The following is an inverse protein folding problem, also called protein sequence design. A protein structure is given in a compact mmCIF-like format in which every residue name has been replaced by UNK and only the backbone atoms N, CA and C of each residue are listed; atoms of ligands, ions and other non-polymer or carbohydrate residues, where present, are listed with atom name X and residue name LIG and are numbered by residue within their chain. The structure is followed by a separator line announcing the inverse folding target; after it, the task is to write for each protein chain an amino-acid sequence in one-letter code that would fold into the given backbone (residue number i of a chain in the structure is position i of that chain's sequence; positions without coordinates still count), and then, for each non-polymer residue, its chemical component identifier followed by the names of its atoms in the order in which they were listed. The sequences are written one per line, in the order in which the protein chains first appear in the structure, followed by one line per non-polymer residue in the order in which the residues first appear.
data_IF_163766973601
#
_entry.id   IF_163766973601
#
_cell.length_a   1.000
_cell.length_b   1.000
_cell.length_c   1.000
_cell.angle_alpha   90.00
_cell.angle_beta   90.00
_cell.angle_gamma   90.00
#
_symmetry.space_group_name_H-M   'P 1'
#
loop_
_entity.id
_entity.type
_entity.pdbx_description
1 polymer ?
#
# COMPACT_ATOMS: atom_id res chain seq x y z
N UNK A 1 77.12 6.91 -12.00
CA UNK A 1 77.17 6.69 -13.69
C UNK A 1 76.92 5.45 -13.38
N UNK A 2 75.12 5.06 -14.51
CA UNK A 2 75.12 4.11 -15.06
C UNK A 2 75.56 2.60 -14.36
N UNK A 3 74.51 1.87 -14.34
CA UNK A 3 73.02 1.63 -14.86
C UNK A 3 72.52 -0.05 -14.69
N UNK A 4 71.10 -0.21 -14.35
CA UNK A 4 70.53 -0.88 -14.25
C UNK A 4 69.87 -1.16 -15.91
N UNK A 5 69.99 -2.56 -16.53
CA UNK A 5 68.73 -2.73 -17.01
C UNK A 5 68.48 -5.01 -16.80
N UNK A 6 67.22 -5.02 -16.19
CA UNK A 6 66.38 -5.23 -16.76
C UNK A 6 66.02 -6.45 -18.07
N UNK A 7 66.03 -7.56 -17.94
CA UNK A 7 65.03 -8.28 -18.33
C UNK A 7 64.41 -9.80 -17.94
N UNK A 8 63.20 -8.62 -16.57
CA UNK A 8 62.51 -9.76 -16.45
C UNK A 8 60.77 -9.10 -16.74
N UNK A 9 60.86 -9.46 -18.04
CA UNK A 9 59.64 -9.40 -19.24
C UNK A 9 59.31 -10.52 -19.60
N UNK A 10 58.90 -11.51 -18.81
CA UNK A 10 57.75 -12.14 -19.08
C UNK A 10 56.43 -11.79 -18.74
N UNK A 11 56.05 -10.71 -19.57
CA UNK A 11 55.08 -9.99 -19.21
C UNK A 11 53.73 -10.81 -19.54
N UNK A 12 53.19 -10.85 -18.24
CA UNK A 12 51.99 -11.90 -18.00
C UNK A 12 51.10 -10.46 -19.10
N UNK A 13 50.83 -10.83 -20.11
CA UNK A 13 50.06 -10.85 -21.37
C UNK A 13 48.60 -11.33 -20.76
N UNK A 14 48.21 -11.16 -19.79
CA UNK A 14 46.80 -11.73 -19.62
C UNK A 14 45.95 -11.09 -19.88
N UNK A 15 45.42 -11.47 -21.68
CA UNK A 15 44.38 -10.22 -22.12
C UNK A 15 43.30 -11.21 -21.25
N UNK A 16 42.67 -9.81 -20.78
CA UNK A 16 41.64 -9.69 -19.51
C UNK A 16 40.63 -10.17 -19.57
N UNK A 17 40.38 -11.77 -19.39
CA UNK A 17 39.26 -12.44 -19.14
C UNK A 17 38.81 -11.79 -17.79
N UNK A 18 37.66 -10.83 -18.50
CA UNK A 18 36.64 -10.50 -17.19
C UNK A 18 36.04 -11.56 -16.43
N UNK A 19 36.42 -11.95 -14.88
CA UNK A 19 36.12 -13.03 -14.70
C UNK A 19 34.70 -13.59 -14.56
N UNK A 20 34.03 -12.12 -13.76
CA UNK A 20 32.56 -11.99 -13.89
C UNK A 20 31.99 -12.44 -15.16
N UNK A 21 32.19 -12.53 -15.85
CA UNK A 21 31.90 -12.98 -17.49
C UNK A 21 31.80 -14.35 -17.67
N UNK A 22 33.10 -14.88 -17.05
CA UNK A 22 33.41 -15.98 -17.40
C UNK A 22 32.56 -17.03 -15.90
N UNK A 23 32.56 -16.67 -15.09
CA UNK A 23 31.17 -16.81 -13.86
C UNK A 23 29.97 -17.04 -14.83
N UNK A 24 29.71 -16.32 -15.11
CA UNK A 24 28.37 -16.16 -15.99
C UNK A 24 28.24 -17.32 -16.88
N UNK A 25 29.28 -17.09 -17.58
CA UNK A 25 28.68 -18.26 -18.83
C UNK A 25 28.93 -19.67 -17.59
N UNK A 26 29.65 -20.37 -16.91
CA UNK A 26 29.45 -21.58 -16.26
C UNK A 26 27.90 -21.88 -15.40
N UNK A 27 27.44 -20.31 -14.93
CA UNK A 27 26.28 -20.44 -14.25
C UNK A 27 25.14 -20.53 -15.51
N UNK A 28 25.32 -19.94 -16.93
CA UNK A 28 24.47 -20.17 -17.73
C UNK A 28 24.04 -21.52 -18.16
N UNK A 29 25.39 -21.94 -18.13
CA UNK A 29 25.52 -23.43 -18.78
C UNK A 29 25.21 -24.69 -17.67
N UNK A 30 24.65 -24.05 -16.28
CA UNK A 30 23.74 -24.63 -15.39
C UNK A 30 22.52 -24.41 -15.23
N UNK A 31 22.26 -23.70 -15.99
CA UNK A 31 20.66 -23.15 -16.01
C UNK A 31 19.98 -22.02 -14.96
N UNK A 32 21.07 -21.69 -14.20
CA UNK A 32 21.17 -20.93 -12.87
C UNK A 32 21.11 -19.39 -13.45
N UNK A 33 20.33 -19.35 -14.61
CA UNK A 33 19.91 -17.79 -15.32
C UNK A 33 19.98 -16.54 -14.10
N UNK A 34 19.16 -16.62 -12.81
CA UNK A 34 19.17 -15.32 -12.05
C UNK A 34 20.74 -14.91 -11.61
N UNK A 35 21.47 -16.27 -11.21
CA UNK A 35 22.89 -16.03 -10.93
C UNK A 35 23.76 -15.49 -11.90
N UNK A 36 23.74 -16.02 -13.22
CA UNK A 36 24.42 -15.80 -14.29
C UNK A 36 24.06 -14.24 -14.56
N UNK A 37 22.70 -13.50 -14.65
CA UNK A 37 22.68 -12.31 -15.17
C UNK A 37 22.96 -11.45 -13.99
N UNK A 38 23.37 -11.76 -12.85
CA UNK A 38 23.75 -11.22 -11.77
C UNK A 38 25.44 -10.75 -12.21
N UNK A 39 25.45 -11.79 -12.70
CA UNK A 39 27.52 -12.09 -12.88
C UNK A 39 27.63 -11.36 -14.09
N UNK A 40 26.91 -11.16 -15.30
CA UNK A 40 27.09 -10.39 -16.54
C UNK A 40 26.42 -9.30 -15.90
N UNK A 41 25.82 -8.53 -15.18
CA UNK A 41 25.53 -7.44 -15.05
C UNK A 41 26.59 -6.43 -14.31
N UNK A 42 27.19 -7.58 -13.51
CA UNK A 42 29.20 -7.25 -12.74
C UNK A 42 29.81 -6.66 -14.09
N UNK A 43 29.88 -7.45 -14.62
CA UNK A 43 31.05 -7.95 -16.22
C UNK A 43 30.40 -6.38 -17.15
N UNK A 44 29.49 -6.41 -16.94
CA UNK A 44 28.88 -4.88 -18.51
C UNK A 44 29.42 -3.78 -17.44
N UNK A 45 29.10 -4.17 -16.26
CA UNK A 45 29.20 -2.73 -15.38
C UNK A 45 30.16 -1.90 -15.33
N UNK A 46 31.68 -3.24 -15.14
CA UNK A 46 32.98 -3.23 -15.33
C UNK A 46 33.46 -2.46 -16.71
N UNK A 47 32.35 -3.02 -17.78
CA UNK A 47 33.27 -2.68 -19.14
C UNK A 47 31.63 -2.15 -20.19
N UNK A 48 31.16 -0.99 -19.62
CA UNK A 48 30.17 -0.54 -20.61
C UNK A 48 30.04 -0.58 -21.70
N UNK A 49 31.02 -0.83 -22.85
CA UNK A 49 31.64 -0.97 -24.23
C UNK A 49 32.09 -1.95 -24.71
N UNK A 50 31.87 -3.12 -23.84
CA UNK A 50 31.94 -4.68 -24.21
C UNK A 50 30.18 -4.98 -24.66
N UNK A 51 30.40 -4.90 -26.05
CA UNK A 51 28.70 -5.36 -27.09
C UNK A 51 28.76 -7.13 -26.49
N UNK A 52 29.80 -7.77 -26.26
CA UNK A 52 29.59 -9.47 -25.55
C UNK A 52 28.96 -9.47 -24.27
N UNK A 53 29.42 -8.52 -23.52
CA UNK A 53 28.83 -8.04 -22.41
C UNK A 53 27.41 -7.97 -21.53
N UNK A 54 27.48 -7.07 -22.61
CA UNK A 54 26.19 -6.44 -22.82
C UNK A 54 24.96 -7.18 -23.15
N UNK A 55 25.31 -8.09 -24.26
CA UNK A 55 24.89 -9.34 -25.14
C UNK A 55 24.35 -10.08 -24.16
N UNK A 56 25.16 -10.73 -23.51
CA UNK A 56 25.01 -11.31 -22.65
C UNK A 56 24.22 -11.34 -21.16
N UNK A 57 24.39 -10.32 -20.81
CA UNK A 57 23.31 -9.30 -20.00
C UNK A 57 21.65 -9.62 -20.28
N UNK A 58 21.62 -8.55 -21.39
CA UNK A 58 20.59 -8.52 -21.88
C UNK A 58 19.70 -10.06 -22.11
N UNK A 59 20.18 -10.94 -22.71
CA UNK A 59 20.02 -12.35 -23.20
C UNK A 59 19.52 -12.96 -21.72
N UNK A 60 20.42 -12.81 -20.78
CA UNK A 60 20.24 -13.90 -19.58
C UNK A 60 18.96 -12.97 -18.83
N UNK A 61 19.24 -11.73 -18.69
CA UNK A 61 17.72 -10.87 -18.11
C UNK A 61 16.58 -11.20 -18.91
N UNK A 62 16.48 -11.42 -19.59
CA UNK A 62 14.98 -12.37 -20.83
C UNK A 62 15.00 -13.52 -20.50
N UNK A 63 16.07 -14.23 -20.04
CA UNK A 63 15.50 -15.83 -19.71
C UNK A 63 15.19 -15.86 -18.26
N UNK A 64 15.69 -15.06 -17.62
CA UNK A 64 15.49 -14.41 -15.86
C UNK A 64 14.05 -14.23 -16.01
N UNK A 65 13.45 -13.13 -16.83
CA UNK A 65 12.08 -12.48 -16.67
C UNK A 65 10.98 -13.83 -17.19
N UNK A 66 11.51 -14.59 -18.09
CA UNK A 66 10.57 -15.69 -18.33
C UNK A 66 10.02 -16.52 -16.90
N UNK A 67 11.33 -16.94 -16.51
CA UNK A 67 11.49 -17.57 -15.32
C UNK A 67 10.48 -16.87 -14.15
N UNK A 68 10.35 -15.49 -13.93
CA UNK A 68 10.09 -14.62 -13.15
C UNK A 68 8.60 -14.98 -12.76
N UNK A 69 8.40 -14.59 -14.54
CA UNK A 69 6.95 -14.43 -14.79
C UNK A 69 6.10 -15.85 -15.00
N UNK A 70 6.64 -17.05 -15.04
CA UNK A 70 6.12 -18.47 -14.41
C UNK A 70 5.98 -18.64 -12.95
N UNK A 71 7.00 -18.22 -12.02
CA UNK A 71 6.64 -18.26 -10.44
C UNK A 71 5.69 -16.82 -9.93
N UNK A 72 5.32 -16.01 -10.90
CA UNK A 72 4.64 -14.73 -10.83
C UNK A 72 3.47 -15.75 -10.92
N UNK A 73 3.16 -16.43 -11.90
CA UNK A 73 1.69 -17.09 -12.06
C UNK A 73 1.43 -18.02 -11.11
N UNK A 74 1.99 -18.61 -10.79
CA UNK A 74 2.15 -19.96 -9.47
C UNK A 74 1.75 -19.10 -8.00
N UNK A 75 2.02 -17.93 -7.79
CA UNK A 75 2.22 -17.60 -6.64
C UNK A 75 0.33 -16.57 -7.09
N UNK A 76 -0.01 -16.15 -8.25
CA UNK A 76 -1.09 -15.56 -8.25
C UNK A 76 -2.11 -16.51 -8.13
N UNK A 77 -2.27 -18.13 -8.53
CA UNK A 77 -3.17 -18.99 -8.48
C UNK A 77 -2.98 -19.62 -7.16
N UNK A 78 -1.85 -19.52 -5.90
CA UNK A 78 -2.05 -19.66 -4.94
C UNK A 78 -2.57 -18.65 -3.85
N UNK A 79 -3.05 -17.66 -4.37
CA UNK A 79 -2.95 -16.45 -3.49
C UNK A 79 -2.33 -15.63 -2.58
N UNK A 80 -0.72 -15.72 -2.92
CA UNK A 80 -0.06 -15.46 -2.61
C UNK A 80 0.40 -13.62 -3.15
N UNK A 81 -0.48 -12.77 -2.85
CA UNK A 81 -0.46 -11.53 -3.97
C UNK A 81 1.01 -10.53 -3.57
N UNK A 82 1.30 -10.66 -2.51
CA UNK A 82 2.45 -9.83 -2.09
C UNK A 82 3.77 -10.16 -3.02
N UNK A 83 3.91 -11.82 -3.13
CA UNK A 83 5.21 -12.40 -3.50
C UNK A 83 4.92 -12.52 -4.84
N UNK A 84 3.48 -12.62 -5.48
CA UNK A 84 3.95 -12.53 -7.03
C UNK A 84 4.15 -11.29 -7.39
N UNK A 85 3.35 -10.46 -6.59
CA UNK A 85 3.88 -8.76 -7.23
C UNK A 85 5.17 -8.52 -7.17
N UNK A 86 6.09 -8.85 -6.33
CA UNK A 86 7.43 -8.59 -6.00
C UNK A 86 8.08 -9.56 -7.36
N UNK A 87 8.07 -10.49 -7.44
CA UNK A 87 8.48 -11.30 -8.74
C UNK A 87 7.91 -10.66 -10.20
N UNK A 88 7.02 -10.07 -10.45
CA UNK A 88 6.71 -8.85 -11.43
C UNK A 88 7.32 -8.08 -11.58
N UNK A 89 7.72 -7.27 -10.52
CA UNK A 89 8.51 -6.22 -10.16
C UNK A 89 9.77 -6.22 -10.20
N UNK A 90 10.26 -7.55 -10.43
CA UNK A 90 11.71 -8.19 -10.39
C UNK A 90 11.97 -8.59 -12.01
N UNK A 91 10.94 -8.69 -12.96
CA UNK A 91 10.73 -9.30 -13.90
C UNK A 91 10.68 -8.01 -14.48
N UNK A 92 9.79 -6.90 -14.53
CA UNK A 92 10.15 -5.18 -14.72
C UNK A 92 11.44 -4.83 -14.61
N UNK A 93 12.22 -5.11 -13.72
CA UNK A 93 13.83 -4.32 -13.49
C UNK A 93 14.32 -4.98 -14.51
N UNK A 94 14.15 -5.86 -14.69
CA UNK A 94 14.87 -6.74 -15.66
C UNK A 94 14.98 -6.70 -17.56
N UNK A 95 13.64 -6.35 -17.45
CA UNK A 95 12.82 -6.37 -18.71
C UNK A 95 11.83 -5.20 -19.23
N UNK A 96 12.22 -4.41 -18.94
CA UNK A 96 10.57 -2.90 -18.42
C UNK A 96 9.87 -2.89 -20.26
N UNK A 97 10.27 -3.37 -21.10
CA UNK A 97 9.31 -3.21 -22.31
C UNK A 97 8.93 -4.67 -22.39
N UNK A 98 9.11 -5.85 -21.37
CA UNK A 98 8.29 -6.94 -21.56
C UNK A 98 7.51 -7.05 -22.20
N UNK A 99 6.39 -7.47 -23.13
CA UNK A 99 5.04 -7.50 -23.62
C UNK A 99 4.22 -7.91 -22.33
N UNK A 100 4.28 -9.35 -21.43
CA UNK A 100 3.46 -9.52 -20.16
C UNK A 100 3.99 -9.02 -19.16
N UNK A 101 4.77 -8.74 -19.15
CA UNK A 101 5.21 -7.86 -17.71
C UNK A 101 3.93 -6.83 -17.89
N UNK A 102 4.28 -5.47 -18.67
CA UNK A 102 3.59 -4.28 -19.35
C UNK A 102 1.71 -4.71 -19.22
N UNK A 103 1.92 -5.94 -19.35
CA UNK A 103 0.09 -6.37 -19.60
C UNK A 103 -0.31 -6.59 -17.97
N UNK A 104 0.98 -7.33 -17.37
CA UNK A 104 0.25 -8.12 -15.64
C UNK A 104 0.85 -6.70 -14.89
N UNK A 105 1.35 -5.24 -15.39
CA UNK A 105 1.31 -4.61 -14.16
C UNK A 105 -0.01 -3.98 -14.61
N UNK A 106 -0.36 -3.60 -15.93
CA UNK A 106 -1.72 -3.79 -16.25
C UNK A 106 -3.31 -4.11 -15.31
N UNK A 107 -2.81 -5.01 -14.54
CA UNK A 107 -4.08 -5.39 -13.83
C UNK A 107 -4.03 -4.84 -12.14
N UNK A 108 -2.46 -4.80 -11.89
CA UNK A 108 -2.39 -4.05 -10.55
C UNK A 108 -3.06 -3.03 -10.26
N UNK A 109 -3.64 -2.26 -9.09
CA UNK A 109 -3.53 -1.45 -8.79
C UNK A 109 -3.24 -1.03 -6.81
N UNK A 110 -2.31 -0.10 -6.81
CA UNK A 110 -2.17 0.59 -5.42
C UNK A 110 -2.63 1.30 -5.00
N UNK A 111 -3.40 0.83 -3.25
CA UNK A 111 -4.42 1.52 -2.50
C UNK A 111 -3.41 2.32 -1.05
N UNK A 112 -3.81 3.42 -1.21
CA UNK A 112 -3.15 3.97 0.39
C UNK A 112 -4.40 4.28 1.24
N UNK A 113 -4.00 3.56 2.52
CA UNK A 113 -4.88 3.56 3.19
C UNK A 113 -4.52 4.37 3.90
N UNK A 114 -4.96 5.71 4.45
CA UNK A 114 -4.40 6.55 5.71
C UNK A 114 -5.61 7.59 6.71
N UNK A 115 -5.31 8.06 7.57
CA UNK A 115 -5.84 9.01 8.37
C UNK A 115 -4.86 9.35 9.33
N UNK A 116 -6.06 10.02 10.42
CA UNK A 116 -5.37 10.13 11.74
C UNK A 116 -6.19 10.01 12.72
N UNK A 117 -5.36 9.48 14.15
CA UNK A 117 -6.28 8.81 15.47
C UNK A 117 -5.73 9.77 16.61
N UNK A 118 -6.90 10.35 17.17
CA UNK A 118 -6.49 11.01 18.25
C UNK A 118 -7.42 10.41 19.66
N UNK A 119 -6.39 10.10 20.60
CA UNK A 119 -6.67 9.55 22.15
C UNK A 119 -6.89 10.06 23.05
N UNK A 120 -7.92 9.88 23.33
CA UNK A 120 -8.14 10.89 24.82
C UNK A 120 -8.39 9.88 25.93
N UNK A 121 -7.82 9.43 27.02
CA UNK A 121 -7.61 8.76 28.30
C UNK A 121 -7.10 9.56 29.30
N UNK A 122 -7.39 9.07 30.28
CA UNK A 122 -6.66 9.01 31.99
C UNK A 122 -5.56 8.04 32.05
N UNK A 123 -5.86 7.02 31.57
CA UNK A 123 -4.24 5.91 32.04
C UNK A 123 -4.77 4.54 31.40
N UNK A 124 -3.69 4.10 30.86
CA UNK A 124 -3.37 2.81 30.10
C UNK A 124 -2.77 2.18 31.32
N UNK A 125 -2.49 2.49 32.61
CA UNK A 125 -1.33 1.60 33.71
C UNK A 125 -2.25 0.53 33.97
N UNK A 126 -3.67 0.49 34.39
CA UNK A 126 -4.49 -0.60 34.56
C UNK A 126 -4.88 -1.74 33.61
N UNK A 127 -4.95 -1.38 32.11
CA UNK A 127 -5.24 -1.69 30.92
C UNK A 127 -4.24 -2.96 30.37
N UNK A 128 -3.02 -1.87 29.84
CA UNK A 128 -1.98 -2.79 29.39
C UNK A 128 -0.91 -3.28 30.43
N UNK A 129 -0.34 -3.92 30.49
CA UNK A 129 0.66 -4.79 31.29
C UNK A 129 2.15 -4.03 30.97
N UNK A 130 3.19 -4.09 32.07
CA UNK A 130 3.94 -3.85 32.04
C UNK A 130 4.54 -4.46 30.71
N UNK A 131 5.32 -3.91 29.83
CA UNK A 131 6.14 -4.09 28.51
C UNK A 131 7.33 -3.70 28.19
N UNK A 132 8.36 -3.77 27.40
CA UNK A 132 9.21 -3.25 26.83
C UNK A 132 9.09 -2.59 26.21
N UNK A 133 8.11 -2.33 24.72
CA UNK A 133 7.72 -1.53 23.74
C UNK A 133 6.52 -1.53 23.49
N UNK A 134 5.52 -0.54 23.29
CA UNK A 134 4.36 -0.04 23.45
C UNK A 134 4.07 0.79 22.14
N UNK A 135 3.05 -0.10 20.75
CA UNK A 135 3.06 0.79 19.42
C UNK A 135 1.90 0.62 19.40
N UNK A 136 0.88 1.92 18.80
CA UNK A 136 -0.17 2.30 18.65
C UNK A 136 -0.36 1.99 17.33
N UNK A 137 -1.74 1.00 17.38
CA UNK A 137 -1.82 0.14 15.83
C UNK A 137 -3.37 0.40 15.29
N UNK A 138 -3.43 0.25 14.02
CA UNK A 138 -5.18 0.18 13.77
C UNK A 138 -4.83 -1.02 13.20
N UNK A 139 -5.71 -1.72 12.82
CA UNK A 139 -5.70 -2.93 12.26
C UNK A 139 -6.87 -2.64 10.94
N UNK A 140 -6.68 -3.22 9.37
CA UNK A 140 -7.95 -2.10 8.45
C UNK A 140 -8.27 -3.86 7.60
N UNK A 141 -9.42 -4.58 7.57
CA UNK A 141 -9.80 -5.05 6.40
C UNK A 141 -9.59 -4.43 5.09
N UNK A 142 -9.32 -5.24 4.04
CA UNK A 142 -9.17 -4.89 2.54
C UNK A 142 -10.02 -6.32 1.83
N UNK A 143 -10.32 -5.76 0.82
CA UNK A 143 -10.35 -6.67 -0.40
C UNK A 143 -9.89 -8.39 -0.66
N UNK A 144 -8.57 -8.65 0.12
CA UNK A 144 -8.35 -9.75 0.76
C UNK A 144 -8.95 -10.28 1.95
N UNK A 145 -9.88 -11.01 2.05
CA UNK A 145 -10.42 -11.63 3.18
C UNK A 145 -9.44 -12.41 4.21
N UNK A 146 -8.06 -12.75 3.61
CA UNK A 146 -6.96 -13.26 4.26
C UNK A 146 -6.20 -12.58 4.58
N UNK A 147 -6.42 -10.91 4.54
CA UNK A 147 -5.24 -9.69 4.78
C UNK A 147 -6.14 -9.00 5.70
N UNK A 148 -5.45 -8.14 6.65
CA UNK A 148 -5.69 -7.03 7.17
C UNK A 148 -4.29 -6.70 7.60
N UNK A 149 -4.13 -5.27 7.54
CA UNK A 149 -3.47 -4.37 7.22
C UNK A 149 -3.14 -3.94 8.54
N UNK A 150 -1.47 -4.11 9.42
CA UNK A 150 -1.73 -3.51 10.34
C UNK A 150 -0.99 -2.14 10.24
N UNK A 151 -1.37 -1.15 10.88
CA UNK A 151 -0.21 -0.13 10.52
C UNK A 151 -0.53 0.61 11.72
N UNK A 152 0.78 1.30 11.84
CA UNK A 152 1.44 2.04 12.83
C UNK A 152 0.80 3.21 13.05
N UNK A 153 0.92 3.60 14.25
CA UNK A 153 -0.10 4.90 14.54
C UNK A 153 1.13 6.07 14.79
N UNK A 154 1.62 6.75 14.04
CA UNK A 154 2.68 7.82 14.64
C UNK A 154 2.53 8.84 15.72
N UNK A 155 3.21 8.40 16.67
CA UNK A 155 2.64 8.86 18.25
C UNK A 155 2.82 10.68 18.17
N UNK A 156 3.86 11.30 17.08
CA UNK A 156 4.05 12.65 17.17
C UNK A 156 2.78 13.61 16.24
N UNK A 157 2.59 13.13 14.71
CA UNK A 157 1.58 13.30 14.13
C UNK A 157 0.22 13.16 14.47
N UNK A 158 0.09 11.65 15.25
CA UNK A 158 -0.95 10.78 15.17
C UNK A 158 -1.52 10.41 13.91
N UNK A 159 -1.24 10.41 12.58
CA UNK A 159 -1.44 9.91 11.40
C UNK A 159 -0.71 8.28 11.28
N UNK A 160 -1.53 7.91 10.57
CA UNK A 160 -1.63 6.38 10.25
C UNK A 160 -1.56 6.17 8.39
N UNK A 161 -0.74 5.60 7.51
CA UNK A 161 -0.75 5.35 6.14
C UNK A 161 -0.19 4.06 6.04
N UNK A 162 -0.91 3.18 5.53
CA UNK A 162 0.14 1.64 4.93
C UNK A 162 -0.98 1.62 3.38
N UNK A 163 0.24 1.49 2.57
CA UNK A 163 -0.48 0.74 1.10
C UNK A 163 -0.45 -0.73 0.76
N UNK A 164 -1.90 -1.11 -0.13
CA UNK A 164 -2.37 -2.15 -0.50
C UNK A 164 -1.94 -2.32 -2.01
N UNK A 165 -2.54 -3.21 -1.68
CA UNK A 165 -2.57 -4.02 -3.50
C UNK A 165 -3.31 -4.89 -4.09
N UNK A 166 -3.88 -4.46 -5.23
CA UNK A 166 -5.79 -5.18 -5.49
C UNK A 166 -4.84 -5.72 -6.93
N UNK A 167 -5.09 -7.08 -7.04
CA UNK A 167 -4.85 -7.48 -8.82
C UNK A 167 -6.43 -8.08 -9.37
N UNK A 168 -6.49 -7.33 -10.43
CA UNK A 168 -7.61 -6.43 -11.05
C UNK A 168 -8.90 -6.35 -10.13
N UNK A 169 -8.39 -5.22 -9.59
CA UNK A 169 -9.83 -4.16 -9.04
C UNK A 169 -11.23 -4.41 -9.89
N UNK A 170 -12.12 -4.50 -8.93
CA UNK A 170 -13.56 -4.34 -9.29
C UNK A 170 -13.94 -3.21 -8.33
N UNK A 171 -15.02 -2.13 -8.68
CA UNK A 171 -15.65 -1.27 -7.85
C UNK A 171 -16.06 -2.11 -6.58
N UNK A 172 -16.22 -3.66 -6.31
CA UNK A 172 -16.74 -3.60 -5.25
C UNK A 172 -15.77 -4.33 -3.88
N UNK A 173 -14.82 -4.37 -5.18
CA UNK A 173 -13.48 -4.65 -3.41
C UNK A 173 -12.85 -3.63 -2.92
N UNK A 174 -13.68 -2.21 -3.07
CA UNK A 174 -13.41 -0.83 -2.40
C UNK A 174 -13.57 -0.73 -1.21
N UNK A 175 -15.07 -1.27 -0.85
CA UNK A 175 -16.47 -2.01 -0.16
C UNK A 175 -15.96 -2.55 1.15
N UNK A 176 -14.27 -3.05 1.32
CA UNK A 176 -13.90 -4.10 1.57
C UNK A 176 -12.87 -3.09 3.01
N UNK A 177 -12.56 -2.14 2.68
CA UNK A 177 -11.66 -1.11 3.70
C UNK A 177 -13.04 -0.46 5.08
N UNK A 178 -12.90 -1.66 6.06
CA UNK A 178 -13.22 -1.14 7.04
C UNK A 178 -12.44 -0.94 8.26
N UNK A 179 -12.28 -0.22 8.99
CA UNK A 179 -11.75 -0.16 10.58
C UNK A 179 -12.17 -1.62 11.20
N UNK A 180 -10.82 -2.43 11.58
CA UNK A 180 -11.18 -3.81 12.17
C UNK A 180 -11.40 -3.51 13.50
N UNK A 181 -9.74 -3.02 13.90
CA UNK A 181 -9.69 -2.71 15.53
C UNK A 181 -8.48 -1.25 15.89
N UNK A 182 -8.75 -0.95 16.75
CA UNK A 182 -7.95 0.06 17.20
C UNK A 182 -7.45 -0.20 18.43
N UNK A 183 -5.33 -0.54 18.66
CA UNK A 183 -5.13 -0.94 19.77
C UNK A 183 -3.83 -0.33 19.75
N UNK A 184 -3.38 -1.23 21.43
CA UNK A 184 -1.52 -1.51 21.51
C UNK A 184 -1.37 -2.71 20.95
N UNK A 185 -0.30 -2.64 20.18
CA UNK A 185 0.94 -3.88 20.42
C UNK A 185 1.70 -3.68 21.15
N UNK A 186 2.27 -4.80 22.34
CA UNK A 186 2.76 -4.89 23.36
C UNK A 186 4.27 -6.02 22.74
N UNK A 187 5.32 -5.76 23.12
CA UNK A 187 6.31 -6.99 22.76
C UNK A 187 7.05 -7.12 24.15
N UNK A 188 7.17 -8.12 24.59
CA UNK A 188 8.27 -7.86 25.44
C UNK A 188 9.82 -8.79 25.09
N UNK A 189 10.70 -8.06 24.66
CA UNK A 189 11.82 -8.88 24.25
C UNK A 189 12.22 -9.85 24.70
N UNK A 190 12.26 -10.39 26.06
CA UNK A 190 12.63 -11.71 27.07
C UNK A 190 11.68 -12.63 26.75
N UNK A 191 10.96 -12.48 25.84
CA UNK A 191 10.06 -13.64 25.95
C UNK A 191 9.47 -14.27 24.28
N UNK A 192 10.00 -13.05 23.50
CA UNK A 192 9.16 -13.01 22.11
C UNK A 192 7.84 -13.01 21.88
N UNK A 193 7.14 -12.82 23.44
CA UNK A 193 5.21 -12.73 23.09
C UNK A 193 4.81 -11.29 22.85
N UNK A 194 4.25 -11.29 21.46
CA UNK A 194 3.80 -10.12 20.90
C UNK A 194 2.22 -10.69 21.25
N UNK A 195 1.51 -9.48 21.91
CA UNK A 195 -0.21 -8.84 22.20
C UNK A 195 -0.90 -7.90 21.54
N UNK A 196 -1.94 -7.86 20.80
CA UNK A 196 -2.50 -6.73 20.79
C UNK A 196 -3.72 -6.78 21.38
N UNK A 197 -3.92 -5.67 22.31
CA UNK A 197 -4.68 -5.37 22.98
C UNK A 197 -5.72 -4.34 22.62
N UNK A 198 -6.80 -4.77 22.41
CA UNK A 198 -7.94 -3.55 21.18
C UNK A 198 -8.27 -2.98 22.29
N UNK A 199 -8.96 -2.15 21.95
CA UNK A 199 -9.71 -0.67 22.34
C UNK A 199 -11.23 -0.80 21.70
N UNK A 200 -11.38 -0.65 20.43
CA UNK A 200 -11.80 -0.97 19.67
C UNK A 200 -11.99 -1.51 19.02
N UNK A 201 -12.98 -3.22 19.03
CA UNK A 201 -12.76 -4.35 18.09
C UNK A 201 -14.03 -4.38 17.05
N UNK A 202 -14.19 -4.29 16.26
CA UNK A 202 -15.25 -4.77 15.24
C UNK A 202 -15.24 -5.62 14.42
N UNK A 203 -14.11 -5.98 13.91
CA UNK A 203 -13.32 -7.58 13.45
C UNK A 203 -13.29 -7.16 11.95
N UNK A 204 -14.82 -7.84 11.36
CA UNK A 204 -14.53 -7.60 9.94
C UNK A 204 -16.46 -7.53 10.00
N UNK A 205 -16.75 -6.39 9.47
CA UNK A 205 -18.22 -5.33 9.89
C UNK A 205 -18.33 -6.64 7.64
N UNK A 206 -19.60 -6.55 7.96
CA UNK A 206 -20.72 -7.80 6.77
C UNK A 206 -20.74 -6.76 5.85
N UNK A 207 -20.14 -6.46 4.79
CA UNK A 207 -21.12 -6.00 3.36
C UNK A 207 -21.99 -6.49 3.15
N UNK A 208 -23.41 -6.34 3.20
CA UNK A 208 -24.58 -7.31 2.94
C UNK A 208 -25.09 -6.79 1.03
N UNK A 209 -24.64 -5.70 0.65
CA UNK A 209 -24.88 -5.76 -0.73
C UNK A 209 -24.17 -4.21 -1.17
N UNK A 210 -24.13 -4.46 -2.57
CA UNK A 210 -23.06 -2.91 -3.59
C UNK A 210 -24.19 -3.00 -4.39
N UNK A 211 -24.77 -1.54 -4.66
CA UNK A 211 -26.10 -1.03 -5.58
C UNK A 211 -25.57 0.34 -5.80
N UNK A 212 -25.59 0.21 -7.50
CA UNK A 212 -25.69 1.46 -8.05
C UNK A 212 -23.76 1.22 -9.38
N UNK A 213 -23.38 2.49 -9.31
CA UNK A 213 -22.11 3.26 -9.95
C UNK A 213 -21.71 3.87 -9.22
N UNK A 214 -20.56 4.47 -9.06
CA UNK A 214 -20.04 5.87 -9.08
C UNK A 214 -19.98 6.60 -10.59
N UNK A 215 -20.18 7.67 -10.43
CA UNK A 215 -20.36 8.77 -11.91
C UNK A 215 -18.56 8.94 -11.67
N UNK A 216 -18.04 8.92 -13.02
CA UNK A 216 -16.79 9.57 -13.19
C UNK A 216 -16.86 10.77 -13.28
N UNK A 217 -15.83 11.42 -13.27
CA UNK A 217 -15.70 13.40 -13.67
C UNK A 217 -15.54 13.10 -14.90
N UNK A 218 -16.48 13.36 -15.60
CA UNK A 218 -15.83 13.75 -16.78
C UNK A 218 -15.74 15.24 -17.40
N UNK A 219 -14.71 15.20 -17.63
CA UNK A 219 -14.89 16.56 -17.95
C UNK A 219 -15.34 17.09 -18.88
N UNK A 220 -16.28 18.06 -18.48
CA UNK A 220 -16.45 19.17 -19.48
C UNK A 220 -15.16 19.78 -20.35
N UNK A 221 -15.02 19.19 -21.26
CA UNK A 221 -13.70 19.07 -22.04
C UNK A 221 -12.24 20.23 -22.30
N UNK A 222 -11.73 19.60 -21.49
CA UNK A 222 -10.48 20.24 -22.01
C UNK A 222 -10.19 20.45 -23.37
N UNK A 223 -9.57 21.35 -24.20
CA UNK A 223 -9.66 21.06 -25.42
C UNK A 223 -8.72 20.12 -26.10
N UNK A 224 -8.55 19.17 -25.18
CA UNK A 224 -7.90 18.53 -25.73
C UNK A 224 -8.45 16.69 -25.12
N UNK A 225 -9.57 16.88 -24.77
CA UNK A 225 -10.05 15.58 -24.45
C UNK A 225 -10.08 14.64 -22.91
N UNK A 226 -8.84 15.40 -22.31
CA UNK A 226 -7.77 14.41 -21.24
C UNK A 226 -8.76 15.07 -19.95
N UNK A 227 -9.06 14.31 -18.50
CA UNK A 227 -9.56 14.72 -17.41
C UNK A 227 -7.74 15.24 -16.63
N UNK A 228 -7.91 16.56 -16.22
CA UNK A 228 -6.58 16.77 -15.49
C UNK A 228 -6.49 15.99 -13.95
N UNK A 229 -5.44 16.04 -13.65
CA UNK A 229 -5.33 15.49 -12.14
C UNK A 229 -5.58 16.62 -11.25
N UNK A 230 -6.36 16.48 -10.42
CA UNK A 230 -6.95 17.26 -9.41
C UNK A 230 -6.54 16.76 -8.36
N UNK A 231 -5.98 17.72 -7.27
CA UNK A 231 -5.68 17.53 -5.84
C UNK A 231 -6.30 17.32 -4.90
N UNK A 232 -6.57 16.16 -3.86
CA UNK A 232 -6.97 16.06 -2.95
C UNK A 232 -7.58 16.90 -2.36
N UNK A 233 -8.06 17.61 -2.14
CA UNK A 233 -7.89 19.09 -1.60
C UNK A 233 -8.92 19.72 -2.44
N UNK A 234 -9.49 19.50 -3.00
CA UNK A 234 -10.02 20.26 -3.93
C UNK A 234 -11.92 19.65 -3.96
N UNK A 235 -11.79 18.52 -3.10
CA UNK A 235 -12.73 17.86 -3.12
C UNK A 235 -13.12 17.56 -1.55
N UNK A 236 -13.79 18.14 -0.87
CA UNK A 236 -14.35 17.81 0.60
C UNK A 236 -15.83 17.95 1.09
N UNK A 237 -16.77 17.76 0.73
CA UNK A 237 -18.34 18.23 1.28
C UNK A 237 -18.18 18.26 2.62
N UNK A 238 -17.77 19.03 3.16
CA UNK A 238 -17.82 19.03 4.83
C UNK A 238 -19.26 18.89 5.50
N UNK A 239 -19.92 19.79 4.90
CA UNK A 239 -21.34 19.79 5.38
C UNK A 239 -22.24 18.34 5.53
N UNK A 240 -22.15 17.71 4.44
CA UNK A 240 -23.08 16.33 4.41
C UNK A 240 -21.99 15.35 5.16
N UNK A 241 -20.93 15.57 5.48
CA UNK A 241 -19.78 14.37 5.64
C UNK A 241 -19.90 14.73 7.62
N UNK A 242 -20.30 15.94 7.83
CA UNK A 242 -20.46 16.28 9.42
C UNK A 242 -22.22 15.98 10.02
N UNK A 243 -22.77 15.66 8.79
CA UNK A 243 -24.41 15.32 9.08
C UNK A 243 -24.12 14.19 9.17
N UNK A 244 -23.61 13.35 8.23
CA UNK A 244 -23.31 11.44 8.41
C UNK A 244 -22.69 11.14 9.25
N UNK A 245 -21.67 12.24 10.32
CA UNK A 245 -20.69 11.90 11.37
C UNK A 245 -21.88 11.25 12.81
N UNK A 246 -21.49 10.38 13.90
CA UNK A 246 -21.95 10.40 14.79
C UNK A 246 -21.90 11.29 15.33
N UNK A 247 -23.26 11.98 16.48
CA UNK A 247 -23.58 13.30 16.90
C UNK A 247 -23.13 12.35 18.68
N UNK A 248 -22.78 11.30 18.82
CA UNK A 248 -21.75 10.79 20.07
C UNK A 248 -21.17 9.62 19.40
N UNK A 249 -19.66 10.02 20.42
CA UNK A 249 -18.96 8.74 20.51
C UNK A 249 -19.90 7.20 20.95
N UNK A 250 -19.45 5.99 20.26
CA UNK A 250 -20.16 4.84 20.60
C UNK A 250 -19.13 3.54 21.01
N UNK A 251 -19.38 2.86 21.32
CA UNK A 251 -18.39 1.51 21.51
C UNK A 251 -18.78 0.40 20.70
N UNK A 252 -17.27 0.05 20.23
CA UNK A 252 -17.30 -0.75 18.88
C UNK A 252 -17.69 -2.17 19.37
N UNK A 253 -18.64 -2.62 18.29
CA UNK A 253 -19.44 -4.03 18.25
C UNK A 253 -19.38 -4.84 17.08
N UNK A 254 -18.55 -6.45 17.58
CA UNK A 254 -18.98 -7.09 16.65
C UNK A 254 -20.07 -7.47 15.76
N UNK A 255 -20.10 -8.07 14.22
CA UNK A 255 -21.52 -8.04 13.73
C UNK A 255 -22.21 -7.37 13.03
N UNK A 256 -21.33 -5.89 13.07
CA UNK A 256 -22.34 -4.91 12.20
C UNK A 256 -22.22 -5.60 10.92
N UNK A 257 -23.30 -4.76 10.26
CA UNK A 257 -23.68 -4.88 8.71
C UNK A 257 -23.78 -3.76 8.49
N UNK A 258 -23.10 -3.83 6.91
CA UNK A 258 -23.89 -2.55 6.10
C UNK A 258 -24.16 -2.81 4.82
N UNK A 259 -24.58 -2.07 4.42
CA UNK A 259 -25.12 -1.19 2.71
C UNK A 259 -24.84 -0.47 2.09
N UNK A 260 -24.07 -0.77 0.80
CA UNK A 260 -23.68 0.66 -0.13
C UNK A 260 -24.56 1.03 -1.06
N UNK A 261 -24.70 1.91 -1.19
CA UNK A 261 -25.53 2.52 -2.52
C UNK A 261 -24.68 3.32 -3.17
N UNK A 262 -24.38 3.72 -4.48
CA UNK A 262 -22.79 4.14 -5.57
C UNK A 262 -24.04 5.31 -5.93
N UNK A 263 -24.00 6.06 -5.59
CA UNK A 263 -24.95 7.49 -6.48
C UNK A 263 -24.10 8.44 -7.00
N UNK A 264 -23.61 8.39 -8.54
CA UNK A 264 -23.21 9.37 -8.64
C UNK A 264 -21.61 10.10 -7.67
N UNK A 265 -21.73 10.69 -7.49
CA UNK A 265 -20.38 11.77 -6.79
C UNK A 265 -20.45 10.91 -5.15
N UNK A 266 -21.42 10.49 -4.56
CA UNK A 266 -21.84 9.71 -2.95
C UNK A 266 -22.08 7.89 -2.99
N UNK A 267 -21.01 7.70 -1.73
CA UNK A 267 -21.55 6.64 -1.41
C UNK A 267 -22.38 6.38 -0.59
N UNK A 268 -23.90 6.47 -0.27
CA UNK A 268 -24.88 6.20 0.52
C UNK A 268 -24.91 5.02 1.71
N UNK A 269 -24.40 4.85 2.83
CA UNK A 269 -24.02 4.04 3.63
C UNK A 269 -25.63 3.65 4.41
N UNK A 270 -25.71 2.21 4.38
CA UNK A 270 -27.21 1.87 5.04
C UNK A 270 -26.30 0.85 6.31
N UNK A 271 -26.52 1.02 7.40
CA UNK A 271 -25.40 0.47 8.62
C UNK A 271 -26.44 0.30 9.60
N UNK A 272 -26.54 -1.28 9.66
CA UNK A 272 -27.13 -1.76 10.99
C UNK A 272 -27.19 -1.24 11.65
N UNK A 273 -26.34 -0.24 12.59
CA UNK A 273 -26.54 0.48 13.68
C UNK A 273 -26.44 2.10 13.86
N UNK A 274 -26.90 2.38 12.52
CA UNK A 274 -26.56 3.84 11.91
C UNK A 274 -25.32 4.73 12.11
N UNK A 275 -24.03 4.03 12.43
CA UNK A 275 -23.13 4.60 12.32
C UNK A 275 -21.93 4.08 11.41
N UNK A 276 -21.78 5.11 10.74
CA UNK A 276 -20.30 4.64 9.67
C UNK A 276 -19.19 4.71 10.16
N UNK A 277 -18.31 5.45 11.11
CA UNK A 277 -17.43 6.00 11.48
C UNK A 277 -16.04 4.71 11.09
N UNK A 278 -16.74 3.24 10.85
CA UNK A 278 -15.94 2.18 10.70
C UNK A 278 -15.32 2.45 9.59
N UNK A 279 -15.82 3.17 8.60
CA UNK A 279 -15.94 2.96 7.37
C UNK A 279 -15.13 4.12 6.84
N UNK A 280 -14.28 4.17 5.30
CA UNK A 280 -13.50 5.33 5.24
C UNK A 280 -14.71 6.76 5.06
N UNK A 281 -13.91 8.10 4.69
CA UNK A 281 -14.64 9.64 4.73
C UNK A 281 -14.66 9.46 3.60
N UNK A 282 -13.54 9.63 2.75
CA UNK A 282 -13.13 9.61 1.22
C UNK A 282 -12.66 8.87 0.22
N UNK A 283 -13.08 8.45 -0.90
CA UNK A 283 -12.38 7.38 -1.65
C UNK A 283 -12.08 8.59 -2.99
N UNK A 284 -10.75 8.15 -2.99
CA UNK A 284 -10.45 9.18 -4.12
C UNK A 284 -9.62 8.40 -5.33
N UNK A 285 -10.39 8.32 -6.59
CA UNK A 285 -9.82 7.53 -7.47
C UNK A 285 -8.97 8.28 -8.89
N UNK A 286 -7.64 7.37 -9.12
CA UNK A 286 -6.50 7.56 -10.40
C UNK A 286 -6.57 6.27 -10.74
N UNK A 287 -7.49 6.18 -11.88
CA UNK A 287 -7.64 4.53 -12.85
C UNK A 287 -6.37 4.86 -13.79
N UNK A 288 -6.42 5.83 -14.36
CA UNK A 288 -5.10 6.21 -14.89
C UNK A 288 -3.61 5.37 -14.33
N UNK A 289 -3.61 6.11 -13.25
CA UNK A 289 -2.08 5.78 -12.32
C UNK A 289 -2.35 4.60 -12.01
N UNK A 290 -3.83 4.06 -11.49
CA UNK A 290 -4.20 2.68 -11.10
C UNK A 290 -3.41 2.81 -9.34
N UNK A 291 -3.76 4.00 -8.81
CA UNK A 291 -4.01 4.67 -7.78
C UNK A 291 -4.73 5.05 -7.33
N UNK A 292 -5.10 4.38 -6.14
CA UNK A 292 -6.41 5.18 -5.01
C UNK A 292 -5.74 5.71 -3.62
N UNK A 293 -6.83 6.33 -3.12
CA UNK A 293 -6.60 6.91 -2.24
C UNK A 293 -8.18 6.94 -1.10
N UNK A 294 -7.90 5.91 -0.03
CA UNK A 294 -9.06 5.72 0.93
C UNK A 294 -8.58 5.99 2.04
N UNK A 295 -9.02 7.55 2.32
CA UNK A 295 -8.97 8.47 3.81
C UNK A 295 -10.02 8.19 4.77
N UNK A 296 -9.42 7.80 5.79
CA UNK A 296 -10.35 7.14 6.69
C UNK A 296 -10.96 8.67 7.36
N UNK A 297 -10.05 9.93 7.33
CA UNK A 297 -10.66 10.94 7.86
C UNK A 297 -9.60 11.22 9.52
N UNK A 298 -10.22 11.97 10.09
CA UNK A 298 -9.81 11.85 11.49
C UNK A 298 -10.81 10.76 12.85
N UNK A 299 -10.19 10.08 13.37
CA UNK A 299 -10.86 9.12 14.39
C UNK A 299 -10.67 9.58 15.71
N UNK A 300 -11.85 9.63 16.65
CA UNK A 300 -11.24 9.64 18.11
C UNK A 300 -11.59 8.71 18.97
N UNK A 301 -10.72 8.37 19.82
CA UNK A 301 -10.92 7.08 20.50
C UNK A 301 -10.59 7.59 22.05
N UNK A 302 -11.95 7.39 22.86
CA UNK A 302 -11.85 8.07 24.04
C UNK A 302 -12.06 7.15 25.17
N UNK A 303 -11.43 7.41 25.97
CA UNK A 303 -11.51 6.45 27.67
C UNK A 303 -11.91 7.50 28.81
N UNK A 304 -13.23 7.87 28.84
CA UNK A 304 -13.55 8.63 29.93
C UNK A 304 -13.47 8.33 31.24
N UNK A 305 -13.15 6.91 31.69
CA UNK A 305 -13.01 6.82 33.16
C UNK A 305 -11.27 5.87 33.13
N UNK A 306 -10.89 5.68 34.06
CA UNK A 306 -9.65 4.82 34.13
C UNK A 306 -10.14 3.19 34.08
N UNK A 307 -9.76 3.15 33.03
CA UNK A 307 -10.24 1.26 32.79
C UNK A 307 -11.57 1.04 32.42
N UNK A 308 -11.89 1.85 32.50
CA UNK A 308 -13.53 2.29 31.23
C UNK A 308 -13.53 1.58 30.07
N UNK A 309 -14.57 1.58 29.40
CA UNK A 309 -15.14 1.10 28.30
C UNK A 309 -14.27 1.93 27.03
N UNK A 310 -13.87 1.57 25.83
CA UNK A 310 -13.24 2.64 24.91
C UNK A 310 -14.19 2.79 24.18
N UNK A 311 -14.40 3.87 23.86
CA UNK A 311 -15.21 4.69 22.69
C UNK A 311 -14.85 4.98 21.45
N UNK A 312 -15.49 5.03 20.41
CA UNK A 312 -14.84 6.31 19.41
C UNK A 312 -15.60 6.99 18.46
N UNK A 313 -15.52 7.47 17.46
CA UNK A 313 -16.37 8.50 16.63
C UNK A 313 -15.11 8.89 15.75
N UNK A 314 -15.77 9.00 14.50
CA UNK A 314 -15.44 9.84 13.34
C UNK A 314 -15.65 11.22 13.87
N UNK A 315 -14.16 12.31 13.67
CA UNK A 315 -14.59 14.06 13.34
C UNK A 315 -14.37 14.23 11.89
N UNK A 316 -14.64 15.47 11.70
CA UNK A 316 -14.59 15.97 10.20
C UNK A 316 -14.38 17.23 10.24
N UNK A 317 -12.66 17.15 10.24
CA UNK A 317 -11.96 18.88 10.28
C UNK A 317 -12.24 19.01 8.52
N UNK A 318 -12.73 20.18 8.91
CA UNK A 318 -12.86 20.97 7.31
C UNK A 318 -11.24 21.19 6.73
N UNK A 319 -10.28 21.35 7.73
CA UNK A 319 -8.76 22.06 7.06
C UNK A 319 -8.22 20.59 6.93
N UNK A 320 -8.12 19.53 7.20
CA UNK A 320 -7.61 18.05 7.67
C UNK A 320 -6.30 18.28 7.40
N UNK A 321 -5.68 19.29 8.64
CA UNK A 321 -4.40 19.13 8.88
C UNK A 321 -3.53 17.73 9.01
N UNK A 322 -3.97 17.00 9.14
CA UNK A 322 -3.07 15.44 9.04
C UNK A 322 -3.02 15.15 7.47
N UNK A 323 -3.18 15.88 6.73
CA UNK A 323 -2.80 15.61 5.02
C UNK A 323 -1.76 16.14 5.25
N UNK A 324 -0.93 17.42 5.55
CA UNK A 324 0.31 17.73 5.28
C UNK A 324 1.05 16.90 6.03
N UNK A 325 1.15 15.97 7.24
CA UNK A 325 1.76 15.51 7.70
C UNK A 325 2.23 14.16 6.66
N UNK A 326 0.84 13.64 6.00
CA UNK A 326 0.77 12.79 5.27
C UNK A 326 1.98 13.13 4.00
N UNK A 327 1.17 13.82 3.29
CA UNK A 327 1.63 14.91 2.32
C UNK A 327 3.49 14.78 2.45
N UNK A 328 4.38 15.34 3.90
CA UNK A 328 5.57 15.16 3.56
C UNK A 328 6.21 13.50 3.41
N UNK A 329 5.63 12.93 3.88
CA UNK A 329 6.16 11.33 2.68
C UNK A 329 6.22 11.77 1.59
N UNK A 330 7.35 11.49 0.87
CA UNK A 330 7.21 11.51 -0.74
C UNK A 330 6.99 10.03 -1.28
N UNK A 331 6.50 8.81 -0.48
CA UNK A 331 6.26 8.39 -0.93
C UNK A 331 5.06 7.72 -1.37
N UNK A 332 4.33 8.80 -0.69
CA UNK A 332 2.66 9.09 -0.47
C UNK A 332 2.20 10.10 -1.80
N UNK A 333 3.30 11.18 -2.15
CA UNK A 333 2.70 12.09 -2.93
C UNK A 333 2.19 11.59 -4.46
N UNK A 334 1.81 10.80 -5.10
CA UNK A 334 0.99 10.62 -6.46
C UNK A 334 -0.01 10.25 -5.96
N UNK A 335 -0.58 9.64 -4.81
CA UNK A 335 -1.91 9.22 -4.15
C UNK A 335 -2.97 10.39 -3.63
N UNK A 336 -1.94 11.56 -3.33
CA UNK A 336 -2.84 12.96 -3.43
C UNK A 336 -3.44 13.55 -4.70
N UNK A 337 -3.86 13.26 -5.41
CA UNK A 337 -3.93 13.60 -6.75
C UNK A 337 -5.30 12.02 -7.37
N UNK A 338 -6.08 12.78 -7.72
CA UNK A 338 -6.78 11.87 -8.07
C UNK A 338 -7.52 12.47 -9.85
N UNK A 339 -8.34 11.50 -10.87
CA UNK A 339 -8.59 12.10 -12.13
C UNK A 339 -10.60 11.51 -12.20
N UNK A 340 -10.24 10.30 -11.92
CA UNK A 340 -11.54 9.99 -12.15
C UNK A 340 -13.05 10.18 -11.33
N UNK A 341 -12.37 10.22 -9.68
CA UNK A 341 -13.56 10.78 -9.32
C UNK A 341 -13.00 10.74 -7.22
N UNK A 342 -13.71 11.75 -6.63
CA UNK A 342 -13.91 11.88 -5.03
C UNK A 342 -15.23 11.78 -4.53
N UNK A 343 -15.11 10.43 -3.79
CA UNK A 343 -16.49 10.37 -3.62
C UNK A 343 -16.45 10.37 -1.87
N UNK A 344 -17.65 10.91 -1.50
CA UNK A 344 -17.97 10.83 0.24
C UNK A 344 -18.32 9.53 0.52
N UNK A 345 -18.18 9.09 1.96
CA UNK A 345 -19.02 8.39 2.51
C UNK A 345 -20.01 9.07 3.75
N UNK A 346 -21.16 8.69 2.89
CA UNK A 346 -22.39 9.52 4.06
C UNK A 346 -23.60 8.40 4.26
N UNK A 347 -24.04 8.98 5.12
CA UNK A 347 -25.38 8.05 6.29
C UNK A 347 -26.49 8.32 5.01
N UNK A 348 -27.27 7.49 4.30
CA UNK A 348 -28.75 7.03 3.60
C UNK A 348 -29.31 7.77 4.36
N UNK A 349 -29.76 7.78 5.41
CA UNK A 349 -30.40 8.44 6.75
C UNK A 349 -30.09 9.66 6.86
N UNK A 350 -30.05 11.11 6.57
CA UNK A 350 -29.32 12.10 8.02
C UNK A 350 -30.76 12.72 7.69
#
# INVERSE_FOLDING_TARGET
MKGLPLFLALGLTLCGCNYNYYQGKQLEAQDRFEEANLSFHKAYADSPGDDDFKAAYLRTAERTTEDLLLRYQQYLDEGLMDIAYARLEQAKNLTPEHPVVLQELRKWTQVLVAGKVDFTFESLQKVVPLTDEMVLMLRINTADPKKVLNVVIDNQTKTFAAEDRIYNLSQKDLIFYTLNSIGVKLKKDRTRVVRFIRFVDLKIPYPKDVNGNLAEITATAAANGEVPLQPVDRVYPYQELAQSSASQDWTGMRGLSYSLNLEGERIKVESSNGKIDYLPQMLYLNKEERRIFVDFGSLECIQRKKGGIWTFRRTVDPNRAYLNDLKANLAFSPYFFFREGAYAFVLAHG
#
